data_IF_992170597450
#
_entry.id   IF_992170597450
#
_cell.length_a   1.000
_cell.length_b   1.000
_cell.length_c   1.000
_cell.angle_alpha   90.00
_cell.angle_beta   90.00
_cell.angle_gamma   90.00
#
_symmetry.space_group_name_H-M   'P 1'
#
loop_
_entity.id
_entity.type
_entity.pdbx_description
1 polymer ?
#
# COMPACT_ATOMS: atom_id res chain seq x y z
N UNK A 1 3.02 0.92 -6.95
CA UNK A 1 3.72 1.91 -6.61
C UNK A 1 4.44 3.01 -7.26
N UNK A 2 5.19 2.93 -8.22
CA UNK A 2 5.63 3.96 -9.18
C UNK A 2 4.53 4.92 -9.74
N UNK A 3 3.10 4.14 -10.07
CA UNK A 3 1.65 5.32 -10.00
C UNK A 3 2.18 6.37 -8.73
N UNK A 4 2.20 6.05 -7.55
CA UNK A 4 2.03 7.59 -6.83
C UNK A 4 3.08 8.76 -6.91
N UNK A 5 3.97 8.17 -8.20
CA UNK A 5 5.06 9.47 -8.13
C UNK A 5 4.34 9.70 -10.06
N UNK A 6 3.97 8.64 -10.46
CA UNK A 6 3.41 8.91 -11.91
C UNK A 6 2.35 9.87 -12.02
N UNK A 7 1.29 9.71 -11.15
CA UNK A 7 0.02 10.37 -11.10
C UNK A 7 0.08 11.69 -10.08
N UNK A 8 1.35 12.22 -9.54
CA UNK A 8 1.61 13.20 -8.89
C UNK A 8 2.41 14.49 -9.66
N UNK A 9 3.49 14.10 -10.81
CA UNK A 9 4.39 14.93 -11.56
C UNK A 9 5.63 15.67 -10.26
N UNK A 10 5.06 15.46 -8.82
CA UNK A 10 5.86 16.29 -7.41
C UNK A 10 7.10 15.56 -7.66
N UNK A 11 7.64 14.78 -7.65
CA UNK A 11 9.08 14.15 -7.51
C UNK A 11 10.08 14.92 -8.53
N UNK A 12 9.92 15.00 -9.63
CA UNK A 12 10.53 15.22 -10.85
C UNK A 12 10.99 16.82 -10.41
N UNK A 13 10.05 17.52 -10.05
CA UNK A 13 10.45 19.10 -9.59
C UNK A 13 11.14 18.69 -8.52
N UNK A 14 11.07 17.94 -7.37
CA UNK A 14 12.31 18.13 -6.74
C UNK A 14 13.49 16.89 -6.64
N UNK A 15 13.67 16.19 -7.48
CA UNK A 15 15.37 15.94 -8.10
C UNK A 15 15.86 16.65 -8.92
N UNK A 16 16.77 16.38 -7.97
CA UNK A 16 18.16 17.57 -8.46
C UNK A 16 18.55 17.08 -9.97
N UNK A 17 18.87 18.41 -10.63
CA UNK A 17 19.25 18.00 -11.96
C UNK A 17 20.37 17.76 -12.39
N UNK A 18 21.45 17.76 -11.25
CA UNK A 18 22.96 17.48 -11.52
C UNK A 18 23.32 15.73 -11.03
N UNK A 19 22.03 15.12 -10.84
CA UNK A 19 21.73 13.48 -10.83
C UNK A 19 21.37 13.67 -9.04
N UNK A 20 21.18 12.09 -9.00
CA UNK A 20 20.98 12.11 -7.20
C UNK A 20 21.34 10.36 -7.67
N UNK A 21 21.22 10.45 -6.09
CA UNK A 21 21.64 8.67 -5.54
C UNK A 21 20.10 8.48 -4.27
N UNK A 22 20.05 7.20 -4.07
CA UNK A 22 18.86 7.19 -3.14
C UNK A 22 19.01 5.84 -2.73
N UNK A 23 18.38 5.41 -1.80
CA UNK A 23 18.27 4.15 -0.67
C UNK A 23 17.00 3.63 -0.31
N UNK A 24 16.42 2.69 -0.59
CA UNK A 24 15.00 1.94 -0.75
C UNK A 24 15.26 0.64 0.56
N UNK A 25 14.99 1.41 1.29
CA UNK A 25 14.90 0.63 2.72
C UNK A 25 13.87 -0.40 2.81
N UNK A 26 13.84 -1.92 2.66
CA UNK A 26 12.69 -3.02 2.24
C UNK A 26 12.72 -3.08 0.62
N UNK A 27 13.52 -2.91 -0.31
CA UNK A 27 13.31 -2.53 -1.56
C UNK A 27 12.81 -3.99 -2.65
N UNK A 28 12.94 -4.93 -1.82
CA UNK A 28 11.99 -6.13 -2.49
C UNK A 28 10.61 -6.09 -2.74
N UNK A 29 10.00 -6.05 -3.76
CA UNK A 29 10.78 -6.57 -4.79
C UNK A 29 11.41 -6.03 -5.96
N UNK A 30 10.77 -4.75 -5.71
CA UNK A 30 11.71 -3.83 -6.92
C UNK A 30 10.93 -2.74 -7.35
N UNK A 31 9.20 -2.05 -6.73
CA UNK A 31 8.77 -1.19 -7.70
C UNK A 31 9.50 0.00 -7.28
N UNK A 32 10.14 0.72 -6.16
CA UNK A 32 10.98 2.06 -5.91
C UNK A 32 11.90 1.79 -6.91
N UNK A 33 12.85 1.05 -6.23
CA UNK A 33 14.06 0.98 -6.88
C UNK A 33 14.33 1.18 -8.06
N UNK A 34 13.33 0.19 -9.49
CA UNK A 34 13.18 0.13 -10.37
C UNK A 34 12.64 1.70 -11.25
N UNK A 35 11.73 2.07 -10.37
CA UNK A 35 11.40 3.51 -10.91
C UNK A 35 12.78 4.45 -10.76
N UNK A 36 13.19 3.85 -9.94
CA UNK A 36 14.30 5.30 -9.66
C UNK A 36 15.04 4.99 -10.23
N UNK A 37 15.46 4.10 -10.52
CA UNK A 37 16.69 3.46 -12.01
C UNK A 37 16.33 3.45 -13.37
N UNK A 38 15.46 4.28 -13.52
CA UNK A 38 14.84 4.47 -14.95
C UNK A 38 15.16 5.90 -15.32
N UNK A 39 15.30 6.97 -14.37
CA UNK A 39 15.55 8.16 -14.43
C UNK A 39 17.43 8.14 -14.94
N UNK A 40 17.32 8.70 -15.91
CA UNK A 40 18.59 8.93 -16.37
C UNK A 40 19.95 9.99 -15.27
N UNK A 41 19.16 10.94 -14.62
CA UNK A 41 19.69 11.43 -13.79
C UNK A 41 20.20 10.67 -12.28
N UNK A 42 19.87 9.19 -12.29
CA UNK A 42 19.88 8.62 -11.16
C UNK A 42 21.69 7.91 -11.00
N UNK A 43 22.35 8.29 -10.41
CA UNK A 43 24.04 8.17 -10.73
C UNK A 43 23.94 6.28 -9.64
N UNK A 44 23.27 6.36 -8.69
CA UNK A 44 23.86 5.33 -8.19
C UNK A 44 22.07 4.73 -6.93
N UNK A 45 21.79 3.86 -7.11
CA UNK A 45 20.82 3.52 -6.47
C UNK A 45 21.66 2.36 -4.93
N UNK A 46 20.89 1.98 -3.48
CA UNK A 46 21.56 1.10 -2.66
C UNK A 46 19.78 0.31 -2.59
N UNK A 47 20.07 -0.70 -1.96
CA UNK A 47 18.64 -1.23 -1.38
C UNK A 47 18.91 -2.68 -0.17
N UNK A 48 17.94 -2.28 0.41
CA UNK A 48 18.39 -2.93 1.52
C UNK A 48 17.33 -3.86 1.57
N UNK A 49 17.52 -5.00 2.13
CA UNK A 49 16.00 -6.09 2.08
C UNK A 49 16.17 -7.28 3.04
N UNK A 50 15.40 -8.02 3.83
CA UNK A 50 15.30 -9.11 3.83
C UNK A 50 15.51 -10.17 3.31
N UNK A 51 17.18 -11.18 3.54
CA UNK A 51 17.20 -12.63 2.58
C UNK A 51 15.84 -13.17 2.59
N UNK A 52 15.80 -13.96 1.20
CA UNK A 52 14.64 -14.71 1.30
C UNK A 52 14.59 -15.92 1.95
N UNK A 53 15.86 -16.86 2.23
CA UNK A 53 16.52 -17.51 3.32
C UNK A 53 15.64 -16.92 4.56
N UNK A 54 15.22 -16.23 4.97
CA UNK A 54 15.22 -15.40 6.56
C UNK A 54 13.47 -15.06 6.12
N UNK A 55 12.62 -15.76 5.17
CA UNK A 55 11.33 -15.03 4.48
C UNK A 55 11.21 -13.67 3.95
N UNK A 56 12.15 -12.99 3.32
CA UNK A 56 12.19 -12.09 2.36
C UNK A 56 11.60 -12.20 1.20
N UNK A 57 11.42 -11.14 0.43
CA UNK A 57 10.71 -11.24 -1.05
C UNK A 57 12.09 -11.18 -2.11
N UNK A 58 12.25 -12.01 -2.71
CA UNK A 58 13.12 -12.13 -4.13
C UNK A 58 13.40 -10.69 -4.51
N UNK A 59 14.35 -10.19 -4.57
CA UNK A 59 14.52 -8.57 -5.77
C UNK A 59 14.70 -9.29 -6.45
N UNK A 60 14.05 -8.29 -7.67
CA UNK A 60 13.32 -8.76 -9.02
C UNK A 60 14.68 -7.20 -10.04
N UNK A 61 15.03 -6.63 -9.37
CA UNK A 61 16.11 -5.07 -10.00
C UNK A 61 17.05 -5.91 -10.71
N UNK A 62 17.75 -5.57 -11.54
CA UNK A 62 18.62 -5.71 -12.04
C UNK A 62 19.41 -4.33 -12.96
N UNK A 63 20.36 -4.26 -11.97
CA UNK A 63 20.72 -3.00 -12.88
C UNK A 63 22.31 -2.39 -12.14
N UNK A 64 23.10 -2.03 -12.68
CA UNK A 64 24.81 -2.01 -12.80
C UNK A 64 25.32 -0.51 -11.88
N UNK A 65 23.97 -0.33 -11.28
CA UNK A 65 24.18 0.98 -10.70
C UNK A 65 22.97 1.14 -9.34
N UNK A 66 23.26 -0.23 -8.88
CA UNK A 66 22.47 -0.72 -8.00
C UNK A 66 22.95 -1.61 -6.90
N UNK A 67 23.57 -1.26 -5.92
CA UNK A 67 23.97 -2.03 -4.63
C UNK A 67 23.22 -2.63 -3.50
N UNK A 68 22.73 -4.08 -3.44
CA UNK A 68 21.66 -4.70 -2.50
C UNK A 68 22.74 -5.23 -1.62
N UNK A 69 22.34 -4.83 -0.48
CA UNK A 69 22.17 -5.41 1.01
C UNK A 69 21.37 -5.88 1.66
N UNK A 70 21.67 -7.38 1.50
CA UNK A 70 20.86 -8.73 2.16
C UNK A 70 20.87 -8.43 3.45
N UNK A 71 19.92 -7.91 4.62
CA UNK A 71 20.09 -7.59 5.87
C UNK A 71 18.67 -7.70 6.60
N UNK A 72 18.70 -8.26 8.17
CA UNK A 72 17.13 -7.68 8.48
C UNK A 72 17.44 -6.20 9.27
N UNK A 73 16.67 -5.49 8.77
CA UNK A 73 16.50 -4.00 9.10
C UNK A 73 16.55 -3.94 11.14
N UNK A 74 16.11 -5.11 11.68
CA UNK A 74 16.49 -4.72 13.36
C UNK A 74 17.36 -4.62 13.12
N UNK A 75 18.27 -5.68 12.98
CA UNK A 75 19.82 -5.84 13.28
C UNK A 75 20.82 -5.47 13.04
N UNK A 76 20.45 -4.30 12.13
CA UNK A 76 21.92 -3.77 11.11
C UNK A 76 21.83 -1.90 11.71
N UNK A 77 22.60 -1.41 12.16
CA UNK A 77 23.30 -0.28 12.96
C UNK A 77 23.67 0.90 11.56
N UNK A 78 23.48 2.13 11.72
CA UNK A 78 23.40 2.97 10.58
C UNK A 78 24.83 2.98 10.27
N UNK A 79 25.96 2.08 10.73
CA UNK A 79 27.47 1.79 10.44
C UNK A 79 27.56 0.61 9.80
N UNK A 80 26.42 0.06 9.54
CA UNK A 80 26.21 -1.24 9.35
C UNK A 80 25.89 -1.06 7.73
N UNK A 81 24.96 -0.09 7.01
CA UNK A 81 25.09 0.55 5.84
C UNK A 81 26.02 0.67 4.94
N UNK A 82 25.84 0.14 4.12
CA UNK A 82 27.54 0.05 2.88
C UNK A 82 26.84 1.12 1.97
N UNK A 83 25.42 1.74 1.88
CA UNK A 83 25.04 3.40 1.20
C UNK A 83 26.20 4.16 1.78
N UNK A 84 26.58 5.05 0.52
CA UNK A 84 26.97 6.21 0.71
C UNK A 84 26.02 7.34 1.35
N UNK A 85 26.63 8.45 1.52
CA UNK A 85 25.19 9.80 1.69
C UNK A 85 24.05 9.36 0.31
N UNK A 86 22.84 10.24 0.20
CA UNK A 86 22.10 10.20 -0.43
C UNK A 86 21.03 10.87 -0.69
N UNK A 87 20.50 11.08 -2.02
CA UNK A 87 19.53 12.72 -1.94
C UNK A 87 18.56 11.99 -1.77
N UNK A 88 17.91 11.08 -1.82
CA UNK A 88 16.48 10.11 -1.43
C UNK A 88 16.48 8.93 -0.31
N UNK A 89 15.83 8.60 0.71
CA UNK A 89 15.72 7.62 1.32
C UNK A 89 14.13 7.36 0.73
N UNK A 90 13.64 5.93 0.85
CA UNK A 90 12.58 5.20 0.59
C UNK A 90 12.67 4.08 1.94
N UNK A 91 11.31 4.07 2.93
CA UNK A 91 10.98 3.66 3.75
C UNK A 91 9.94 2.48 3.71
N UNK A 92 10.27 1.58 2.53
CA UNK A 92 9.09 0.86 2.74
C UNK A 92 8.90 -0.54 3.61
N UNK A 93 9.56 -0.83 3.65
CA UNK A 93 9.98 -2.39 4.83
C UNK A 93 8.03 -1.99 5.74
N UNK A 94 7.73 -3.50 5.55
CA UNK A 94 6.54 -3.60 6.89
C UNK A 94 6.90 -5.04 7.69
N UNK A 95 5.91 -4.81 8.36
CA UNK A 95 6.06 -5.47 9.54
C UNK A 95 5.06 -6.45 9.13
N UNK A 96 4.94 -7.83 8.93
CA UNK A 96 3.86 -8.82 8.19
C UNK A 96 3.26 -9.56 9.03
N UNK A 97 3.55 -9.49 10.53
CA UNK A 97 3.27 -10.08 11.68
C UNK A 97 1.76 -10.45 11.67
N UNK A 98 1.37 -11.80 12.00
CA UNK A 98 0.14 -12.46 11.77
C UNK A 98 -0.78 -12.67 10.12
N UNK A 99 0.55 -12.41 9.16
CA UNK A 99 -0.33 -13.11 7.80
C UNK A 99 -0.21 -14.66 8.07
N UNK A 100 -1.20 -15.60 8.19
CA UNK A 100 -1.12 -17.11 8.95
C UNK A 100 0.04 -17.38 7.95
N UNK A 101 0.47 -17.59 6.50
CA UNK A 101 1.23 -17.51 4.89
C UNK A 101 2.74 -17.44 5.38
N UNK A 102 3.00 -16.32 6.40
CA UNK A 102 4.15 -15.75 6.23
C UNK A 102 4.96 -16.06 7.64
N UNK A 103 4.37 -16.09 8.58
CA UNK A 103 5.06 -15.97 10.28
C UNK A 103 5.99 -16.97 10.37
N UNK A 104 5.89 -18.42 9.76
CA UNK A 104 6.69 -19.52 10.35
C UNK A 104 8.20 -19.70 9.76
N UNK A 105 8.46 -18.03 8.11
CA UNK A 105 9.44 -18.68 7.51
C UNK A 105 10.37 -17.37 8.06
N UNK A 106 9.75 -16.41 8.52
CA UNK A 106 10.27 -15.57 9.34
C UNK A 106 11.41 -15.87 10.52
N UNK A 107 12.45 -15.64 10.14
CA UNK A 107 13.83 -16.21 10.89
C UNK A 107 14.21 -14.75 12.08
N UNK A 108 13.77 -13.85 11.52
CA UNK A 108 14.94 -12.28 12.27
C UNK A 108 14.18 -11.92 13.44
N UNK A 109 14.50 -10.85 13.92
CA UNK A 109 13.97 -10.25 15.14
C UNK A 109 12.49 -10.26 15.05
N UNK A 110 11.92 -10.85 16.29
CA UNK A 110 10.36 -10.76 16.25
C UNK A 110 10.30 -9.47 17.63
N UNK A 111 9.71 -8.57 17.40
CA UNK A 111 8.85 -7.76 18.82
C UNK A 111 7.61 -8.47 19.23
N UNK A 112 7.23 -8.32 20.66
CA UNK A 112 6.47 -8.83 21.27
C UNK A 112 4.67 -8.35 20.99
N UNK A 113 4.54 -7.66 20.03
CA UNK A 113 3.26 -7.73 19.57
C UNK A 113 3.53 -6.75 18.43
N UNK A 114 2.58 -7.18 17.31
CA UNK A 114 2.05 -6.70 15.88
C UNK A 114 2.78 -4.72 15.67
N UNK A 115 1.92 -3.97 16.71
CA UNK A 115 2.16 -3.12 16.61
C UNK A 115 3.76 -2.30 17.32
N UNK A 116 4.24 -2.97 18.09
CA UNK A 116 5.36 -2.96 18.66
C UNK A 116 6.27 -3.38 17.57
N UNK A 117 6.09 -4.02 16.85
CA UNK A 117 7.18 -4.34 15.16
C UNK A 117 6.97 -2.97 14.02
N UNK A 118 5.36 -2.77 14.43
CA UNK A 118 5.43 -1.50 13.00
C UNK A 118 6.19 -0.83 13.43
N UNK A 119 5.76 0.11 14.41
CA UNK A 119 6.08 1.56 15.16
C UNK A 119 7.81 1.26 15.61
N UNK A 120 8.42 -0.07 15.76
CA UNK A 120 10.09 -0.37 16.07
C UNK A 120 10.83 -0.52 14.46
N UNK A 121 10.06 -0.91 13.24
CA UNK A 121 10.21 -1.28 11.81
C UNK A 121 10.66 0.27 11.03
N UNK A 122 9.30 0.79 12.01
CA UNK A 122 9.54 2.44 11.36
C UNK A 122 10.37 3.40 11.74
N UNK A 123 10.86 3.29 13.31
CA UNK A 123 11.96 4.40 13.58
C UNK A 123 13.09 3.61 13.21
N UNK A 124 13.04 2.25 13.19
CA UNK A 124 14.67 1.67 12.31
C UNK A 124 14.66 2.30 11.07
N UNK A 125 13.64 2.13 10.31
CA UNK A 125 13.92 2.80 9.22
C UNK A 125 13.89 4.53 9.30
N UNK A 126 13.58 4.86 9.95
CA UNK A 126 14.54 6.10 10.21
C UNK A 126 15.59 6.80 10.40
N UNK A 127 15.89 6.02 11.49
CA UNK A 127 17.36 5.97 12.17
C UNK A 127 18.41 5.32 11.00
N UNK A 128 18.15 4.52 10.32
CA UNK A 128 18.81 3.63 9.24
C UNK A 128 19.12 5.06 8.04
N UNK A 129 17.74 5.50 7.47
CA UNK A 129 18.04 6.52 6.29
C UNK A 129 18.51 7.99 6.76
N UNK A 130 17.69 8.67 7.54
CA UNK A 130 18.02 10.07 7.98
C UNK A 130 19.40 9.80 8.49
N UNK A 131 20.14 8.98 8.59
CA UNK A 131 21.76 8.68 8.90
C UNK A 131 22.59 9.25 7.78
N UNK A 132 21.61 9.02 6.26
CA UNK A 132 22.29 8.61 5.22
C UNK A 132 22.07 9.72 4.44
N UNK A 133 20.91 10.66 4.75
CA UNK A 133 20.27 11.54 3.96
C UNK A 133 20.72 12.95 4.23
N UNK A 134 21.50 13.46 2.49
CA UNK A 134 22.10 14.92 2.52
C UNK A 134 21.39 15.73 3.09
N UNK A 135 22.01 16.92 3.47
CA UNK A 135 20.85 18.23 3.20
C UNK A 135 20.31 18.56 2.09
N UNK A 136 19.38 18.83 2.24
CA UNK A 136 17.88 19.07 1.41
C UNK A 136 17.01 17.84 0.84
N UNK A 137 17.90 16.73 1.04
CA UNK A 137 17.40 15.32 0.66
C UNK A 137 15.65 15.37 1.03
N UNK A 138 15.34 14.30 0.54
CA UNK A 138 13.79 13.81 0.86
C UNK A 138 14.23 12.40 1.16
N UNK A 139 13.04 12.15 2.37
CA UNK A 139 12.38 10.86 2.86
C UNK A 139 11.26 10.68 2.35
N UNK A 140 10.64 9.23 1.93
CA UNK A 140 9.79 8.73 1.45
C UNK A 140 9.18 7.83 2.72
N UNK A 141 8.04 7.66 2.91
CA UNK A 141 8.21 6.24 3.86
C UNK A 141 6.50 6.16 3.84
N UNK A 142 6.15 4.28 3.98
CA UNK A 142 4.61 4.30 3.81
C UNK A 142 4.33 4.26 5.34
N UNK A 143 2.76 4.76 5.71
CA UNK A 143 2.43 4.94 6.87
C UNK A 143 0.75 4.87 6.94
N UNK A 144 0.25 4.07 7.74
CA UNK A 144 -0.85 3.76 8.05
C UNK A 144 -1.70 5.02 9.11
N UNK A 145 -2.96 5.21 8.45
CA UNK A 145 -3.94 6.08 9.33
C UNK A 145 -5.59 5.38 9.43
N UNK A 146 -5.99 5.32 10.71
CA UNK A 146 -7.36 4.94 10.26
C UNK A 146 -8.00 5.32 11.48
N UNK A 147 -8.59 6.68 11.30
CA UNK A 147 -9.38 7.17 12.38
C UNK A 147 -10.93 6.30 12.48
N UNK A 148 -10.90 5.62 13.85
CA UNK A 148 -12.13 4.87 14.37
C UNK A 148 -12.83 5.17 15.09
N UNK A 149 -12.89 6.71 15.63
CA UNK A 149 -13.82 7.80 16.43
C UNK A 149 -12.83 7.72 17.20
N UNK A 150 -13.36 8.58 18.89
CA UNK A 150 -12.84 9.11 19.69
C UNK A 150 -12.72 8.43 20.50
N UNK A 151 -13.45 7.47 20.94
CA UNK A 151 -13.98 6.90 22.17
C UNK A 151 -13.13 5.50 22.65
N UNK A 152 -12.38 5.23 21.26
CA UNK A 152 -11.12 4.31 21.59
C UNK A 152 -9.53 4.48 22.16
N UNK A 153 -9.31 3.91 23.02
CA UNK A 153 -8.46 4.05 23.71
C UNK A 153 -6.95 3.85 22.93
N UNK A 154 -6.88 2.64 22.27
CA UNK A 154 -5.85 2.39 21.14
C UNK A 154 -5.92 3.52 20.28
N UNK A 155 -6.78 4.30 19.90
CA UNK A 155 -6.55 5.28 19.05
C UNK A 155 -6.00 6.38 19.28
N UNK A 156 -6.95 6.80 20.58
CA UNK A 156 -5.98 8.18 21.27
C UNK A 156 -4.44 7.84 21.29
N UNK A 157 -4.13 6.74 21.53
CA UNK A 157 -2.82 6.66 22.07
C UNK A 157 -1.91 6.52 20.60
N UNK A 158 -2.38 6.06 19.26
CA UNK A 158 -1.91 6.00 18.07
C UNK A 158 -2.00 7.23 17.33
N UNK A 159 -2.91 7.84 18.05
CA UNK A 159 -3.06 9.44 17.22
C UNK A 159 -2.13 10.60 18.13
N UNK A 160 -1.78 10.26 19.44
CA UNK A 160 -0.67 11.03 20.02
C UNK A 160 0.39 10.96 19.68
N UNK A 161 0.70 9.45 19.60
CA UNK A 161 2.45 8.64 18.63
C UNK A 161 2.43 9.20 17.33
N UNK A 162 1.24 9.39 16.70
CA UNK A 162 1.32 10.24 15.14
C UNK A 162 1.79 11.57 15.16
N UNK A 163 0.63 12.27 16.59
CA UNK A 163 1.38 13.73 16.50
C UNK A 163 2.46 13.46 16.48
N UNK A 164 3.41 13.54 17.56
CA UNK A 164 4.58 13.42 18.24
C UNK A 164 5.83 12.75 16.64
N UNK A 165 5.86 11.98 15.95
CA UNK A 165 5.94 11.72 15.21
C UNK A 165 6.00 12.50 14.05
N UNK A 166 4.98 12.97 13.73
CA UNK A 166 5.04 14.00 12.53
C UNK A 166 5.25 15.45 12.98
N UNK A 167 5.52 15.66 13.83
CA UNK A 167 5.88 16.87 14.72
C UNK A 167 7.40 17.12 14.28
N UNK A 168 8.19 15.85 14.76
CA UNK A 168 9.33 15.55 14.36
C UNK A 168 9.87 15.80 12.77
N UNK A 169 9.04 14.91 12.13
CA UNK A 169 9.20 15.20 10.69
C UNK A 169 8.96 16.54 10.19
N UNK A 170 8.17 17.80 10.77
CA UNK A 170 7.61 18.92 10.21
C UNK A 170 8.70 19.74 10.73
N UNK A 171 9.41 19.72 11.62
CA UNK A 171 10.79 20.34 12.45
C UNK A 171 12.29 20.09 11.30
N UNK A 172 12.27 18.66 10.98
CA UNK A 172 13.07 17.93 10.50
C UNK A 172 13.09 18.67 8.59
N UNK A 173 12.08 18.73 7.69
CA UNK A 173 11.82 18.96 7.06
C UNK A 173 11.09 19.93 6.33
N UNK A 174 11.59 21.04 5.30
CA UNK A 174 11.03 22.20 5.08
C UNK A 174 9.45 21.99 4.56
N UNK A 175 9.09 20.94 4.30
CA UNK A 175 7.62 20.13 3.81
C UNK A 175 7.41 18.88 4.11
N UNK A 176 6.27 18.69 4.59
CA UNK A 176 5.84 17.37 4.88
C UNK A 176 4.63 17.07 4.16
N UNK A 177 4.03 16.18 3.01
CA UNK A 177 2.88 15.57 2.49
C UNK A 177 2.66 14.67 2.39
N UNK A 178 1.08 14.33 2.51
CA UNK A 178 0.73 13.06 2.26
C UNK A 178 0.31 12.86 0.44
N UNK A 179 0.76 11.56 0.02
CA UNK A 179 0.49 10.97 -0.87
C UNK A 179 -0.31 10.00 -0.87
N UNK A 180 -1.67 10.19 -1.47
CA UNK A 180 -2.42 8.52 -1.26
C UNK A 180 -3.03 8.48 -3.19
N UNK A 181 -2.75 6.97 -3.60
CA UNK A 181 -3.18 6.62 -5.05
C UNK A 181 -4.24 5.94 -4.83
N UNK A 182 -5.42 6.86 -6.12
CA UNK A 182 -6.36 6.48 -6.66
C UNK A 182 -6.80 5.23 -6.83
N UNK A 183 -5.45 4.53 -7.29
CA UNK A 183 -5.67 2.86 -7.27
C UNK A 183 -5.10 2.11 -6.71
N UNK A 184 -3.77 2.45 -6.26
CA UNK A 184 -2.93 2.00 -6.16
C UNK A 184 -3.25 1.49 -4.29
N UNK A 185 -3.83 1.11 -3.32
CA UNK A 185 -4.20 0.90 -1.97
C UNK A 185 -4.96 1.80 -1.32
N UNK A 186 -5.99 2.44 -2.61
CA UNK A 186 -6.94 3.11 -2.52
C UNK A 186 -8.08 2.88 -1.50
N UNK A 187 -8.36 1.73 -1.23
CA UNK A 187 -9.10 1.16 0.09
C UNK A 187 -8.31 1.20 1.51
N UNK A 188 -7.47 0.64 1.46
CA UNK A 188 -6.48 0.09 2.68
C UNK A 188 -6.20 1.53 3.45
N UNK A 189 -5.95 1.39 4.41
CA UNK A 189 -5.43 2.87 5.36
C UNK A 189 -3.97 3.02 5.50
N UNK A 190 -2.93 2.86 4.40
CA UNK A 190 -1.86 3.01 4.29
C UNK A 190 -1.98 4.03 2.77
N UNK A 191 -0.84 5.13 2.98
CA UNK A 191 -0.68 6.04 2.17
C UNK A 191 1.20 6.36 2.41
N UNK A 192 1.40 7.26 1.65
CA UNK A 192 3.00 7.85 1.39
C UNK A 192 3.24 8.98 1.99
N UNK A 193 3.92 9.45 2.49
CA UNK A 193 4.06 10.50 3.50
C UNK A 193 5.54 11.15 2.48
N UNK A 194 6.16 12.12 1.83
CA UNK A 194 6.95 12.57 1.26
C UNK A 194 7.41 13.85 2.01
N UNK A 195 8.27 14.02 2.34
CA UNK A 195 9.33 15.21 3.35
C UNK A 195 10.49 15.47 2.39
N UNK A 196 10.32 16.69 2.07
CA UNK A 196 11.18 17.23 1.44
C UNK A 196 12.21 18.58 2.38
N UNK A 197 13.40 18.70 2.03
CA UNK A 197 14.01 20.11 1.90
C UNK A 197 14.31 19.65 3.38
N UNK A 198 15.57 18.17 3.70
CA UNK A 198 16.05 17.65 5.00
C UNK A 198 16.74 19.08 5.51
N UNK A 199 16.61 19.60 7.06
CA UNK A 199 16.79 20.64 7.66
C UNK A 199 18.47 19.70 8.47
N UNK A 200 19.78 19.19 7.66
CA UNK A 200 20.51 18.31 8.74
C UNK A 200 20.81 19.05 9.76
N UNK A 201 21.41 20.12 9.94
CA UNK A 201 21.50 21.23 11.26
C UNK A 201 20.70 20.58 12.04
N UNK A 202 19.14 20.94 12.07
CA UNK A 202 18.40 20.33 13.19
C UNK A 202 18.29 18.82 13.38
N UNK A 203 18.59 18.26 12.62
CA UNK A 203 18.82 16.53 13.11
C UNK A 203 20.23 16.67 13.95
N UNK A 204 21.36 17.55 13.65
CA UNK A 204 22.28 17.45 14.61
C UNK A 204 22.47 17.91 15.69
N UNK A 205 21.49 19.29 16.01
CA UNK A 205 21.34 20.28 17.03
C UNK A 205 20.48 19.22 18.57
N UNK A 206 19.34 18.47 17.77
CA UNK A 206 18.20 17.79 18.34
C UNK A 206 18.90 16.49 18.57
N UNK A 207 19.89 16.26 18.20
CA UNK A 207 20.34 14.45 18.95
C UNK A 207 19.30 13.61 17.79
N UNK A 208 18.98 14.03 17.00
CA UNK A 208 17.60 12.94 16.86
C UNK A 208 18.23 11.27 15.91
N UNK A 209 19.42 10.99 15.59
CA UNK A 209 20.12 10.06 15.60
C UNK A 209 20.18 9.15 16.70
N UNK A 210 19.92 9.50 18.15
CA UNK A 210 20.88 9.32 19.34
C UNK A 210 19.02 8.74 19.52
N UNK A 211 18.23 10.04 19.82
CA UNK A 211 16.90 9.71 20.42
C UNK A 211 16.38 8.69 19.72
N UNK A 212 16.11 8.50 17.72
CA UNK A 212 15.85 7.21 17.18
C UNK A 212 16.54 5.63 18.04
N UNK A 213 17.47 6.06 17.95
CA UNK A 213 18.43 4.66 18.46
C UNK A 213 17.69 4.43 19.79
N UNK A 214 17.65 4.84 20.92
CA UNK A 214 17.35 4.81 22.20
C UNK A 214 16.21 4.66 21.99
N UNK A 215 14.69 5.17 21.04
CA UNK A 215 13.83 5.24 21.03
C UNK A 215 13.01 3.43 20.25
N UNK A 216 14.03 3.39 19.59
CA UNK A 216 14.11 1.55 19.34
C UNK A 216 14.69 0.71 19.72
N UNK A 217 15.43 1.12 20.63
CA UNK A 217 15.97 0.14 21.54
C UNK A 217 15.16 -0.31 22.89
N UNK A 218 14.69 0.38 23.11
CA UNK A 218 13.33 0.94 23.89
C UNK A 218 12.09 0.19 23.56
N UNK A 219 11.73 -0.59 22.28
CA UNK A 219 10.89 -1.05 21.94
C UNK A 219 10.95 -1.92 21.52
N UNK A 220 12.60 -2.98 21.53
CA UNK A 220 12.85 -4.14 21.45
C UNK A 220 12.96 -4.38 23.00
N UNK A 221 13.60 -4.01 24.10
CA UNK A 221 13.37 -4.49 24.80
C UNK A 221 12.40 -4.04 26.19
N UNK A 222 11.59 -3.10 26.21
CA UNK A 222 10.48 -3.10 27.01
C UNK A 222 9.45 -4.66 27.27
N UNK A 223 9.32 -4.57 28.26
CA UNK A 223 8.50 -5.28 29.03
C UNK A 223 7.03 -5.15 29.40
N UNK A 224 6.31 -4.32 28.24
CA UNK A 224 5.30 -3.74 28.79
C UNK A 224 4.05 -4.63 27.70
N UNK A 225 3.14 -4.60 28.72
CA UNK A 225 2.12 -5.62 28.95
C UNK A 225 0.61 -5.14 27.58
N UNK A 226 0.42 -4.05 27.59
CA UNK A 226 -0.62 -3.01 26.96
C UNK A 226 -0.19 -2.21 25.91
N UNK A 227 -0.23 -2.74 25.00
CA UNK A 227 0.51 -1.92 23.77
C UNK A 227 0.45 -0.12 23.90
N UNK A 228 -0.80 0.26 24.58
CA UNK A 228 -0.93 1.40 24.68
C UNK A 228 -0.49 2.43 25.61
N UNK A 229 0.58 1.58 26.58
CA UNK A 229 1.61 1.92 27.24
C UNK A 229 2.65 2.52 26.65
N UNK A 230 3.01 2.34 25.59
CA UNK A 230 4.39 2.72 25.02
C UNK A 230 4.36 3.90 25.00
N UNK A 231 5.42 4.90 25.34
CA UNK A 231 5.89 6.12 25.34
C UNK A 231 6.71 6.58 23.84
N UNK A 232 6.58 6.64 22.84
CA UNK A 232 7.10 7.08 21.57
C UNK A 232 7.70 8.38 21.57
N UNK A 233 8.86 8.68 21.49
CA UNK A 233 9.11 10.23 21.47
C UNK A 233 8.76 10.92 21.70
N UNK A 234 8.58 10.93 22.85
CA UNK A 234 8.01 11.81 24.00
C UNK A 234 8.73 13.22 24.29
N UNK A 235 10.23 13.36 23.58
CA UNK A 235 11.21 14.36 23.47
C UNK A 235 10.12 15.33 22.28
N UNK A 236 9.78 14.94 21.00
CA UNK A 236 8.78 15.42 20.38
C UNK A 236 7.60 16.21 21.12
N UNK A 237 7.27 16.42 22.33
CA UNK A 237 6.20 17.08 22.82
C UNK A 237 6.65 18.75 23.12
N UNK A 238 8.11 18.97 23.38
CA UNK A 238 8.20 20.31 22.96
C UNK A 238 8.66 20.86 21.99
N UNK A 239 8.54 19.85 21.09
CA UNK A 239 8.08 21.01 19.48
C UNK A 239 6.81 20.99 19.31
N UNK A 240 5.67 20.34 19.69
CA UNK A 240 4.12 20.52 19.88
C UNK A 240 3.88 21.89 19.75
N UNK A 241 3.08 22.39 18.63
CA UNK A 241 2.00 23.47 18.73
C UNK A 241 0.41 23.11 18.54
N UNK A 242 -0.36 23.67 18.81
CA UNK A 242 -1.52 23.94 18.43
C UNK A 242 -1.44 23.59 16.96
N UNK A 243 -0.91 24.99 16.59
CA UNK A 243 -0.69 25.32 15.13
C UNK A 243 -0.65 23.74 14.06
N UNK A 244 0.75 23.21 14.46
CA UNK A 244 1.18 21.94 14.23
C UNK A 244 0.50 21.22 14.32
N UNK A 245 0.05 20.46 15.70
CA UNK A 245 -1.21 19.65 15.35
C UNK A 245 -2.63 19.51 14.75
N UNK A 246 -3.35 21.14 14.54
CA UNK A 246 -4.20 20.90 13.89
C UNK A 246 -3.88 20.96 12.59
N UNK A 247 -2.23 21.30 11.50
CA UNK A 247 -1.59 21.16 10.21
C UNK A 247 -1.79 19.47 10.06
N UNK A 248 -1.22 18.21 11.09
CA UNK A 248 -1.23 17.11 11.14
C UNK A 248 -2.60 16.48 10.62
N UNK A 249 -3.79 16.67 11.92
CA UNK A 249 -4.99 16.58 11.78
C UNK A 249 -5.42 17.08 11.21
N UNK A 250 -5.09 18.22 9.91
CA UNK A 250 -6.24 18.36 9.08
C UNK A 250 -5.76 17.48 7.85
N UNK A 251 -4.13 16.79 7.22
CA UNK A 251 -3.78 16.11 6.80
C UNK A 251 -4.19 15.04 7.02
N UNK A 252 -4.18 14.20 7.80
CA UNK A 252 -5.04 12.87 8.35
C UNK A 252 -6.37 12.76 7.99
N UNK A 253 -6.80 13.46 8.17
CA UNK A 253 -8.39 13.95 7.74
C UNK A 253 -8.88 13.81 5.92
N UNK A 254 -7.57 14.68 5.95
CA UNK A 254 -7.68 14.80 4.35
C UNK A 254 -7.92 12.65 3.40
N UNK A 255 -6.69 12.09 3.90
CA UNK A 255 -6.39 10.79 3.78
C UNK A 255 -7.29 9.94 4.21
N UNK A 256 -8.43 9.87 5.38
CA UNK A 256 -9.41 9.49 5.82
C UNK A 256 -11.02 9.63 4.51
N UNK A 257 -11.07 11.12 4.38
CA UNK A 257 -11.90 11.55 3.61
C UNK A 257 -11.33 11.17 1.70
N UNK A 258 -10.32 10.48 1.59
CA UNK A 258 -9.93 10.06 0.25
C UNK A 258 -10.30 8.66 0.47
N UNK A 259 -10.08 7.85 1.46
CA UNK A 259 -10.51 6.30 1.84
C UNK A 259 -11.70 6.48 1.99
N UNK A 260 -12.47 6.98 2.17
CA UNK A 260 -13.89 6.91 2.44
C UNK A 260 -14.96 6.96 1.17
N UNK A 261 -14.31 8.20 0.18
CA UNK A 261 -14.46 8.16 -1.02
C UNK A 261 -14.51 6.93 -1.80
N UNK A 262 -13.08 6.33 -1.77
CA UNK A 262 -13.00 5.02 -2.38
C UNK A 262 -13.58 3.78 -2.27
N UNK A 263 -13.89 3.84 -0.47
CA UNK A 263 -15.12 2.83 -0.18
C UNK A 263 -16.18 2.75 -1.00
N UNK A 264 -16.76 4.11 -1.08
CA UNK A 264 -18.20 4.58 -1.41
C UNK A 264 -18.33 4.11 -3.07
N UNK A 265 -17.53 4.51 -3.63
CA UNK A 265 -17.12 4.55 -5.25
C UNK A 265 -17.12 2.75 -5.14
N UNK A 266 -16.55 2.04 -4.76
CA UNK A 266 -16.68 1.37 -4.85
C UNK A 266 -17.97 -0.23 -4.08
N UNK A 267 -18.58 0.42 -3.43
CA UNK A 267 -20.10 0.18 -2.99
C UNK A 267 -20.78 0.64 -4.19
N UNK A 268 -20.91 2.31 -4.66
CA UNK A 268 -21.73 2.22 -5.95
C UNK A 268 -21.41 1.31 -6.89
N UNK A 269 -20.47 1.34 -7.45
CA UNK A 269 -20.02 0.25 -8.64
C UNK A 269 -20.15 -0.95 -8.41
N UNK A 270 -20.71 -1.58 -7.23
CA UNK A 270 -20.64 -3.13 -7.32
C UNK A 270 -22.51 -3.39 -6.64
N UNK A 271 -23.03 -2.05 -6.23
CA UNK A 271 -24.61 -2.10 -6.81
C UNK A 271 -24.98 -1.87 -7.98
N UNK A 272 -23.93 -1.20 -8.77
CA UNK A 272 -24.40 -1.10 -10.03
C UNK A 272 -24.14 -2.51 -11.14
N UNK A 273 -23.29 -3.01 -10.34
CA UNK A 273 -22.76 -4.69 -11.12
C UNK A 273 -24.28 -5.39 -10.84
N UNK A 274 -24.39 -5.53 -9.44
CA UNK A 274 -25.65 -6.59 -9.17
C UNK A 274 -27.15 -5.88 -9.46
N UNK A 275 -27.35 -4.72 -9.97
CA UNK A 275 -28.17 -3.75 -10.57
C UNK A 275 -28.68 -4.31 -11.86
N UNK A 276 -27.26 -4.21 -12.58
CA UNK A 276 -27.28 -4.71 -14.23
C UNK A 276 -26.56 -6.10 -14.48
N UNK A 277 -26.99 -7.25 -13.54
CA UNK A 277 -27.17 -8.43 -13.68
C UNK A 277 -28.63 -8.58 -14.57
N UNK A 278 -27.98 -8.53 -16.37
CA UNK A 278 -29.19 -8.84 -17.43
C UNK A 278 -28.83 -10.44 -16.97
N UNK A 279 -30.34 -10.84 -16.77
CA UNK A 279 -31.16 -12.53 -16.39
C UNK A 279 -29.93 -13.07 -17.90
N UNK A 280 -30.16 -12.40 -18.97
CA UNK A 280 -30.21 -13.03 -20.23
C UNK A 280 -28.55 -13.46 -20.65
N UNK A 281 -27.59 -12.85 -19.92
CA UNK A 281 -26.38 -12.53 -19.45
C UNK A 281 -25.42 -14.20 -18.87
N UNK A 282 -26.67 -14.91 -19.65
CA UNK A 282 -25.84 -17.13 -18.55
C UNK A 282 -25.71 -17.54 -20.20
N UNK A 283 -24.54 -18.39 -19.81
CA UNK A 283 -24.23 -19.12 -20.45
C UNK A 283 -24.54 -20.88 -19.92
N UNK A 284 -25.06 -21.71 -20.21
CA UNK A 284 -25.31 -22.82 -19.84
C UNK A 284 -24.57 -24.15 -20.19
N UNK A 285 -24.36 -24.81 -19.87
CA UNK A 285 -23.20 -26.32 -20.24
C UNK A 285 -24.16 -27.67 -19.98
N UNK A 286 -24.88 -28.15 -21.03
CA UNK A 286 -24.93 -29.52 -20.27
C UNK A 286 -24.45 -30.96 -21.18
N UNK A 287 -24.30 -31.92 -21.13
CA UNK A 287 -24.29 -31.95 -19.45
C UNK A 287 -23.06 -31.11 -18.51
N UNK A 288 -23.76 -31.30 -17.83
CA UNK A 288 -22.34 -30.33 -16.88
C UNK A 288 -20.62 -31.35 -16.99
N UNK A 289 -19.81 -30.53 -17.48
CA UNK A 289 -18.13 -31.41 -17.53
C UNK A 289 -18.08 -32.07 -16.15
N UNK A 290 -17.35 -33.09 -15.94
CA UNK A 290 -17.13 -33.93 -14.68
C UNK A 290 -15.86 -33.67 -14.30
N UNK A 291 -15.11 -33.01 -15.14
CA UNK A 291 -13.70 -33.03 -14.87
C UNK A 291 -13.13 -31.56 -14.42
N UNK A 292 -14.18 -30.45 -14.71
CA UNK A 292 -14.00 -29.07 -14.41
C UNK A 292 -14.87 -28.94 -13.43
N UNK A 293 -13.83 -28.09 -12.11
CA UNK A 293 -14.55 -27.66 -10.64
C UNK A 293 -14.83 -25.74 -11.95
N UNK A 294 -15.76 -25.27 -10.56
CA UNK A 294 -16.18 -24.04 -10.92
C UNK A 294 -15.26 -22.80 -11.10
N UNK A 295 -13.97 -23.17 -10.36
CA UNK A 295 -12.93 -22.63 -10.77
C UNK A 295 -11.98 -22.15 -12.43
N UNK A 296 -12.37 -23.49 -12.33
CA UNK A 296 -11.63 -23.96 -14.07
C UNK A 296 -12.71 -23.56 -14.98
N UNK A 297 -14.09 -23.44 -14.58
CA UNK A 297 -14.69 -22.73 -15.11
C UNK A 297 -15.01 -21.16 -15.58
N UNK A 298 -15.12 -20.95 -13.95
CA UNK A 298 -14.87 -19.03 -14.22
C UNK A 298 -13.40 -18.83 -15.22
N UNK A 299 -12.15 -19.41 -14.80
CA UNK A 299 -10.89 -19.66 -15.11
C UNK A 299 -10.81 -19.48 -16.72
N UNK A 300 -11.68 -20.45 -17.34
CA UNK A 300 -11.95 -21.03 -18.78
C UNK A 300 -12.53 -19.23 -19.63
N UNK A 301 -13.94 -19.27 -19.65
CA UNK A 301 -14.82 -18.38 -19.57
C UNK A 301 -14.46 -17.21 -19.27
N UNK A 302 -13.56 -16.84 -18.08
CA UNK A 302 -12.88 -14.75 -17.80
C UNK A 302 -12.24 -14.94 -19.51
N UNK A 303 -11.95 -15.76 -20.30
CA UNK A 303 -11.71 -14.68 -20.94
C UNK A 303 -12.15 -13.99 -22.38
N UNK A 304 -13.32 -14.62 -22.18
CA UNK A 304 -14.53 -13.39 -23.13
C UNK A 304 -15.11 -13.16 -22.45
N UNK A 305 -14.83 -12.12 -21.02
CA UNK A 305 -15.70 -11.76 -20.29
C UNK A 305 -15.73 -12.05 -18.85
N UNK A 306 -16.18 -10.94 -17.96
CA UNK A 306 -16.14 -10.91 -16.71
C UNK A 306 -17.08 -11.94 -16.17
N UNK A 307 -16.88 -12.99 -15.56
CA UNK A 307 -18.29 -14.46 -14.95
C UNK A 307 -18.28 -13.66 -13.69
N UNK A 308 -19.52 -13.43 -13.49
CA UNK A 308 -20.56 -13.12 -11.88
C UNK A 308 -20.36 -14.24 -11.02
N UNK A 309 -20.56 -15.26 -11.66
CA UNK A 309 -20.90 -16.60 -11.16
C UNK A 309 -21.27 -17.71 -11.80
N UNK A 310 -20.69 -19.05 -11.20
CA UNK A 310 -21.37 -20.38 -11.79
C UNK A 310 -21.80 -20.96 -10.64
N UNK A 311 -22.85 -21.35 -11.08
CA UNK A 311 -24.25 -22.31 -10.77
C UNK A 311 -24.27 -23.69 -11.11
N UNK A 312 -24.18 -24.56 -10.51
CA UNK A 312 -23.66 -26.06 -10.57
C UNK A 312 -25.01 -26.45 -10.31
N UNK A 313 -25.81 -27.50 -11.30
CA UNK A 313 -26.86 -28.53 -10.64
C UNK A 313 -26.72 -29.47 -11.40
N UNK A 314 -27.48 -30.81 -11.29
CA UNK A 314 -27.22 -32.32 -11.05
C UNK A 314 -26.56 -32.55 -12.93
N UNK A 315 -27.23 -32.26 -13.42
CA UNK A 315 -27.42 -32.14 -15.36
C UNK A 315 -26.42 -31.04 -15.75
N UNK A 316 -26.55 -29.68 -15.59
CA UNK A 316 -25.91 -28.88 -16.02
C UNK A 316 -25.06 -27.88 -15.05
N UNK A 317 -24.56 -27.01 -15.95
CA UNK A 317 -24.08 -25.28 -15.24
C UNK A 317 -23.51 -24.59 -15.94
N UNK A 318 -24.36 -23.17 -14.93
CA UNK A 318 -24.91 -21.99 -15.67
C UNK A 318 -23.81 -21.00 -15.57
N UNK A 319 -23.40 -20.35 -16.26
CA UNK A 319 -21.77 -19.03 -15.91
C UNK A 319 -22.82 -18.07 -16.28
N UNK A 320 -23.20 -16.96 -15.28
CA UNK A 320 -23.57 -15.40 -15.35
C UNK A 320 -22.34 -14.59 -15.73
N UNK A 321 -21.92 -14.14 -16.96
CA UNK A 321 -21.84 -12.77 -17.23
C UNK A 321 -22.02 -11.58 -16.44
N UNK A 322 -20.92 -10.42 -16.87
CA UNK A 322 -21.92 -8.78 -16.18
C UNK A 322 -22.36 -8.27 -17.66
N UNK A 323 -22.27 -8.50 -18.69
CA UNK A 323 -22.82 -8.14 -19.80
C UNK A 323 -22.98 -9.03 -20.81
N UNK A 324 -24.43 -8.97 -21.80
CA UNK A 324 -25.11 -9.93 -22.48
C UNK A 324 -23.67 -9.76 -23.74
N UNK A 325 -22.94 -9.20 -24.04
CA UNK A 325 -22.23 -9.29 -25.51
C UNK A 325 -20.60 -10.48 -25.24
N UNK A 326 -20.92 -10.35 -23.40
CA UNK A 326 -19.71 -11.13 -22.82
C UNK A 326 -19.91 -12.22 -23.05
N UNK A 327 -21.35 -12.78 -22.58
CA UNK A 327 -21.86 -14.23 -22.58
C UNK A 327 -22.24 -14.78 -24.08
N UNK A 328 -22.72 -13.94 -25.51
CA UNK A 328 -22.85 -14.17 -26.74
C UNK A 328 -21.68 -14.32 -27.35
N UNK A 329 -20.33 -13.67 -27.24
CA UNK A 329 -19.58 -14.27 -27.60
C UNK A 329 -18.67 -15.45 -27.02
N UNK A 330 -18.73 -16.03 -25.51
CA UNK A 330 -18.41 -16.70 -25.32
C UNK A 330 -18.97 -18.09 -25.54
N UNK A 331 -20.28 -18.03 -25.92
CA UNK A 331 -21.31 -19.17 -26.76
C UNK A 331 -21.31 -19.62 -27.96
N UNK A 332 -20.49 -18.47 -28.94
CA UNK A 332 -20.35 -18.21 -30.55
C UNK A 332 -18.84 -18.97 -30.80
N UNK A 333 -18.10 -18.94 -29.39
CA UNK A 333 -15.97 -19.12 -29.51
C UNK A 333 -16.58 -20.61 -29.21
N UNK A 334 -17.31 -21.20 -27.87
CA UNK A 334 -17.04 -22.05 -27.33
C UNK A 334 -17.83 -23.27 -28.28
N UNK A 335 -18.65 -23.15 -28.51
CA UNK A 335 -19.69 -23.99 -29.74
C UNK A 335 -18.75 -24.49 -30.83
N UNK A 336 -17.74 -23.18 -31.70
CA UNK A 336 -17.16 -23.61 -32.57
C UNK A 336 -15.59 -23.75 -32.22
N UNK A 337 -15.54 -24.56 -31.09
CA UNK A 337 -14.05 -24.87 -30.85
C UNK A 337 -14.34 -26.15 -30.12
N UNK A 338 -15.72 -26.65 -29.75
CA UNK A 338 -16.00 -28.04 -28.95
C UNK A 338 -15.09 -27.76 -27.82
N UNK A 339 -15.09 -27.05 -26.98
CA UNK A 339 -13.62 -26.99 -25.72
C UNK A 339 -14.19 -27.72 -24.70
N UNK A 340 -15.00 -28.19 -24.61
CA UNK A 340 -15.19 -28.84 -23.61
C UNK A 340 -16.28 -30.32 -23.79
N UNK A 341 -15.64 -30.63 -25.09
CA UNK A 341 -15.92 -32.22 -25.99
C UNK A 341 -17.46 -31.75 -26.74
N UNK A 342 -17.12 -33.14 -27.46
CA UNK A 342 -18.91 -32.82 -28.53
C UNK A 342 -20.23 -33.39 -27.87
N UNK A 343 -19.67 -34.02 -26.53
CA UNK A 343 -21.31 -34.13 -25.87
C UNK A 343 -21.67 -33.07 -25.70
N UNK A 344 -20.93 -31.92 -24.98
CA UNK A 344 -21.69 -30.46 -24.65
C UNK A 344 -22.35 -29.54 -25.32
N UNK A 345 -23.63 -28.71 -25.06
CA UNK A 345 -24.00 -28.17 -25.15
C UNK A 345 -23.91 -26.91 -24.66
N UNK A 346 -23.90 -25.93 -25.68
CA UNK A 346 -23.84 -24.93 -24.67
C UNK A 346 -24.60 -23.87 -25.61
N UNK A 347 -25.10 -23.13 -24.78
CA UNK A 347 -26.72 -22.13 -24.96
C UNK A 347 -26.31 -20.73 -24.26
N UNK A 348 -26.97 -19.72 -24.70
CA UNK A 348 -27.58 -19.07 -23.54
C UNK A 348 -29.04 -18.85 -23.16
N UNK A 349 -29.14 -18.26 -21.99
CA UNK A 349 -30.15 -18.52 -21.36
C UNK A 349 -31.47 -17.41 -21.91
N UNK A 350 -31.02 -16.32 -22.60
CA UNK A 350 -31.51 -15.76 -23.89
C UNK A 350 -32.20 -16.51 -24.78
N UNK A 351 -31.37 -17.79 -25.56
CA UNK A 351 -32.02 -18.41 -26.34
C UNK A 351 -33.32 -19.49 -26.23
N UNK A 352 -33.30 -19.51 -24.20
CA UNK A 352 -34.20 -20.70 -23.59
C UNK A 352 -35.55 -19.75 -23.76
N UNK A 353 -35.18 -18.29 -23.18
CA UNK A 353 -36.25 -17.52 -22.58
C UNK A 353 -37.32 -17.09 -24.11
N UNK A 354 -36.54 -17.03 -25.03
CA UNK A 354 -36.72 -16.56 -26.23
C UNK A 354 -37.54 -18.01 -27.44
N UNK A 355 -37.34 -19.01 -26.92
CA UNK A 355 -38.36 -20.34 -26.96
C UNK A 355 -39.53 -21.04 -26.47
N UNK A 356 -40.77 -19.97 -26.52
CA UNK A 356 -41.78 -20.26 -25.83
C UNK A 356 -42.49 -21.64 -26.50
N UNK A 357 -42.20 -22.74 -25.95
CA UNK A 357 -42.90 -23.90 -25.68
C UNK A 357 -42.24 -25.17 -24.73
N UNK A 358 -42.99 -25.74 -23.62
CA UNK A 358 -42.64 -26.52 -22.69
C UNK A 358 -42.01 -27.44 -23.09
N UNK A 359 -42.72 -28.16 -24.48
CA UNK A 359 -42.78 -29.26 -24.80
C UNK A 359 -41.62 -29.78 -26.32
N UNK A 360 -41.51 -28.81 -27.24
CA UNK A 360 -41.03 -28.73 -28.57
C UNK A 360 -39.49 -29.44 -28.29
N UNK A 361 -38.57 -28.63 -27.36
CA UNK A 361 -37.17 -29.27 -26.92
C UNK A 361 -37.01 -30.55 -26.82
N UNK A 362 -37.41 -31.37 -25.92
CA UNK A 362 -37.51 -32.82 -25.47
C UNK A 362 -37.76 -33.58 -26.44
N UNK A 363 -38.76 -32.98 -27.67
CA UNK A 363 -39.62 -33.72 -28.77
C UNK A 363 -38.76 -33.88 -29.90
N UNK A 364 -38.00 -32.81 -30.29
CA UNK A 364 -36.93 -32.76 -31.61
C UNK A 364 -36.09 -34.06 -31.38
N UNK A 365 -35.19 -34.13 -30.14
CA UNK A 365 -34.02 -34.51 -30.04
C UNK A 365 -34.59 -35.94 -29.44
N UNK A 366 -35.48 -36.60 -28.97
CA UNK A 366 -35.48 -37.94 -29.07
C UNK A 366 -35.78 -38.60 -30.39
N UNK A 367 -36.14 -37.71 -31.36
CA UNK A 367 -36.15 -38.93 -32.65
C UNK A 367 -34.68 -39.18 -33.51
N UNK A 368 -33.00 -38.12 -33.08
CA UNK A 368 -31.75 -38.10 -33.42
C UNK A 368 -30.75 -38.82 -32.83
N UNK A 369 -31.53 -39.63 -31.82
CA UNK A 369 -30.52 -40.75 -30.86
C UNK A 369 -30.90 -42.23 -30.79
N UNK A 370 -31.87 -42.53 -32.00
CA UNK A 370 -31.92 -44.40 -32.05
C UNK A 370 -30.44 -44.95 -32.17
N UNK A 371 -29.55 -44.82 -31.61
CA UNK A 371 -28.73 -45.68 -31.89
C UNK A 371 -27.70 -46.01 -30.66
N UNK A 372 -28.33 -46.33 -29.93
CA UNK A 372 -28.12 -47.33 -28.13
C UNK A 372 -26.93 -48.08 -28.29
N UNK A 373 -25.40 -47.39 -27.66
CA UNK A 373 -24.43 -48.56 -27.18
C UNK A 373 -24.77 -49.47 -26.66
N UNK A 374 -24.98 -50.63 -27.25
CA UNK A 374 -24.55 -51.83 -26.44
C UNK A 374 -23.38 -52.42 -25.46
N UNK A 375 -23.06 -51.97 -24.20
CA UNK A 375 -22.41 -51.97 -23.33
C UNK A 375 -22.60 -53.42 -22.68
N UNK A 376 -22.09 -54.04 -23.59
CA UNK A 376 -21.66 -55.42 -23.07
C UNK A 376 -20.24 -55.40 -22.34
N UNK A 377 -20.30 -56.45 -21.06
CA UNK A 377 -19.27 -55.86 -20.32
C UNK A 377 -18.27 -57.12 -20.65
N UNK A 378 -16.99 -56.55 -20.97
CA UNK A 378 -15.61 -56.99 -21.39
C UNK A 378 -14.46 -56.62 -20.12
N UNK A 379 -14.38 -57.16 -19.44
CA UNK A 379 -12.82 -56.46 -18.48
C UNK A 379 -11.79 -56.51 -19.63
N UNK A 380 -10.86 -55.77 -19.98
CA UNK A 380 -9.36 -55.78 -19.34
C UNK A 380 -8.75 -54.49 -19.55
N UNK A 381 -7.56 -54.16 -18.91
CA UNK A 381 -6.79 -53.01 -18.19
C UNK A 381 -6.65 -51.98 -19.53
N UNK A 382 -6.52 -50.49 -19.22
CA UNK A 382 -5.20 -50.01 -19.46
C UNK A 382 -5.09 -48.50 -18.44
N UNK A 383 -4.06 -48.60 -17.62
CA UNK A 383 -3.79 -47.07 -17.38
C UNK A 383 -3.19 -46.25 -18.55
N UNK A 384 -4.38 -45.02 -18.71
CA UNK A 384 -3.70 -43.93 -19.56
C UNK A 384 -4.29 -42.72 -18.75
N UNK A 385 -2.93 -42.26 -18.38
CA UNK A 385 -2.17 -41.09 -17.45
C UNK A 385 -2.42 -39.63 -18.59
N UNK A 386 -3.37 -39.14 -17.34
CA UNK A 386 -3.94 -37.34 -18.64
C UNK A 386 -2.77 -36.44 -17.76
N UNK A 387 -1.31 -36.61 -18.65
CA UNK A 387 -0.37 -35.79 -18.46
C UNK A 387 -0.96 -34.04 -19.58
N UNK A 388 -1.33 -33.68 -18.19
CA UNK A 388 -1.35 -31.98 -19.24
C UNK A 388 -0.27 -31.55 -19.95
N UNK A 389 -0.46 -31.17 -21.54
CA UNK A 389 0.31 -30.57 -22.06
C UNK A 389 -0.45 -28.92 -22.16
N UNK A 390 0.04 -27.73 -21.58
CA UNK A 390 1.52 -26.80 -22.19
C UNK A 390 0.95 -26.93 -23.82
N UNK A 391 -0.06 -25.87 -24.31
CA UNK A 391 0.12 -25.41 -25.55
C UNK A 391 -0.91 -24.03 -25.47
N UNK A 392 -0.01 -23.13 -25.14
CA UNK A 392 -0.68 -21.42 -25.34
C UNK A 392 0.62 -20.97 -25.70
N UNK A 393 1.34 -20.99 -26.92
CA UNK A 393 2.45 -20.37 -27.41
C UNK A 393 2.22 -20.65 -28.92
N UNK A 394 1.51 -20.12 -29.82
CA UNK A 394 1.59 -20.19 -31.24
C UNK A 394 0.77 -19.49 -31.84
N UNK A 395 0.55 -18.12 -31.66
CA UNK A 395 0.03 -16.73 -32.44
C UNK A 395 0.92 -15.13 -32.36
N UNK A 396 1.98 -15.24 -32.61
CA UNK A 396 2.48 -14.15 -33.07
C UNK A 396 3.50 -14.17 -33.85
N UNK A 397 3.84 -14.57 -35.27
CA UNK A 397 4.17 -14.40 -35.99
C UNK A 397 3.92 -14.15 -37.83
N UNK A 398 3.63 -13.31 -38.11
CA UNK A 398 3.30 -12.33 -39.04
C UNK A 398 3.82 -11.08 -38.71
N UNK A 399 4.65 -10.16 -39.62
CA UNK A 399 5.42 -10.29 -40.86
C UNK A 399 4.50 -9.42 -41.84
N UNK A 400 4.59 -8.43 -41.44
CA UNK A 400 3.80 -7.18 -42.30
C UNK A 400 4.19 -5.70 -42.49
N UNK A 401 4.56 -5.81 -43.76
CA UNK A 401 5.34 -4.28 -43.65
C UNK A 401 4.63 -3.20 -43.43
N UNK A 402 5.25 -2.43 -43.46
CA UNK A 402 5.07 -0.93 -43.15
C UNK A 402 4.92 -0.48 -44.49
N UNK A 403 4.01 0.78 -44.90
CA UNK A 403 4.06 1.84 -46.01
C UNK A 403 4.26 2.98 -44.86
N UNK A 404 5.27 3.96 -45.64
CA UNK A 404 5.36 5.12 -45.21
C UNK A 404 3.85 6.11 -45.19
N UNK A 405 4.15 6.72 -44.05
CA UNK A 405 3.63 8.06 -44.18
C UNK A 405 3.83 9.65 -43.65
N UNK A 406 4.21 10.97 -43.98
CA UNK A 406 5.22 11.63 -43.66
C UNK A 406 4.76 12.27 -42.09
N UNK A 407 5.73 12.83 -41.69
CA UNK A 407 5.72 14.04 -40.88
C UNK A 407 4.95 15.38 -41.02
N UNK A 408 4.69 15.80 -40.06
CA UNK A 408 3.46 17.05 -40.33
C UNK A 408 4.12 17.83 -39.10
N UNK A 409 4.75 18.67 -39.07
CA UNK A 409 5.19 19.85 -38.20
C UNK A 409 4.10 20.59 -37.59
N UNK A 410 3.66 21.05 -36.58
CA UNK A 410 2.55 21.83 -36.17
C UNK A 410 3.08 22.54 -34.94
N UNK A 411 3.81 24.08 -35.51
CA UNK A 411 3.94 24.95 -34.30
C UNK A 411 2.62 25.45 -33.45
N UNK A 412 3.04 26.04 -32.41
CA UNK A 412 2.02 26.43 -31.46
C UNK A 412 1.39 27.68 -32.09
N UNK A 413 0.36 27.52 -31.70
CA UNK A 413 -0.73 28.98 -32.09
C UNK A 413 -0.73 29.83 -31.00
N UNK A 414 -0.34 30.82 -30.85
CA UNK A 414 -0.19 32.03 -29.62
C UNK A 414 -1.87 32.55 -30.05
N UNK A 415 -2.53 32.77 -29.11
CA UNK A 415 -4.08 33.78 -28.82
C UNK A 415 -3.84 35.08 -27.80
N UNK A 416 -3.89 36.00 -28.15
CA UNK A 416 -3.64 37.37 -26.98
C UNK A 416 -4.72 37.39 -26.38
N UNK A 417 -4.10 38.20 -25.17
CA UNK A 417 -5.28 38.99 -24.23
C UNK A 417 -6.11 39.44 -25.01
N UNK A 418 -7.28 39.96 -24.54
CA UNK A 418 -7.92 40.46 -24.74
C UNK A 418 -8.96 41.45 -23.04
N UNK A 419 -8.58 42.65 -22.53
CA UNK A 419 -9.26 43.37 -21.68
C UNK A 419 -10.29 44.08 -21.97
N UNK A 420 -11.32 44.02 -20.35
CA UNK A 420 -11.80 45.13 -19.83
C UNK A 420 -13.56 45.15 -20.32
N UNK A 421 -14.46 45.31 -19.84
CA UNK A 421 -14.50 46.16 -18.73
C UNK A 421 -15.78 45.95 -18.19
N UNK A 422 -16.09 45.90 -16.97
CA UNK A 422 -16.87 46.21 -15.89
C UNK A 422 -18.43 46.70 -15.95
N UNK A 423 -19.21 45.73 -15.10
CA UNK A 423 -20.57 46.57 -14.70
C UNK A 423 -21.36 45.51 -13.95
N UNK A 424 -21.88 45.34 -12.52
CA UNK A 424 -23.45 45.43 -12.15
C UNK A 424 -23.18 44.36 -10.22
N UNK A 425 -23.04 45.48 -9.25
CA UNK A 425 -23.39 44.88 -8.15
C UNK A 425 -24.86 44.90 -7.93
N UNK A 426 -25.57 44.07 -7.48
CA UNK A 426 -25.97 44.75 -6.15
C UNK A 426 -26.09 43.70 -4.51
N UNK A 427 -26.91 43.99 -3.61
CA UNK A 427 -26.26 44.79 -2.20
C UNK A 427 -26.11 43.49 -1.32
N UNK A 428 -24.81 44.79 -0.16
CA UNK A 428 -24.92 44.12 0.99
C UNK A 428 -25.51 43.94 2.14
N UNK A 429 -25.38 42.84 2.76
CA UNK A 429 -25.95 42.69 4.35
C UNK A 429 -25.09 43.54 5.02
N UNK A 430 -25.90 44.13 6.15
CA UNK A 430 -25.12 44.87 7.50
C UNK A 430 -25.63 44.06 7.92
N UNK A 431 -24.97 44.28 9.26
CA UNK A 431 -25.46 43.61 10.72
C UNK A 431 -25.93 44.56 11.69
N UNK A 432 -26.86 44.17 12.11
CA UNK A 432 -27.93 44.79 13.27
C UNK A 432 -27.10 44.38 14.88
N UNK A 433 -26.85 45.33 15.32
CA UNK A 433 -26.53 45.50 16.85
C UNK A 433 -27.52 45.56 17.95
N UNK A 434 -27.48 44.23 18.91
CA UNK A 434 -28.33 44.58 20.48
C UNK A 434 -27.56 44.08 21.42
N UNK A 435 -27.23 44.35 22.80
CA UNK A 435 -27.44 45.45 23.40
C UNK A 435 -26.69 45.02 24.76
N UNK A 436 -26.94 45.87 25.19
CA UNK A 436 -25.72 46.14 26.88
C UNK A 436 -26.76 45.65 28.31
N UNK A 437 -27.01 45.15 28.87
CA UNK A 437 -26.99 45.27 30.39
C UNK A 437 -26.21 44.01 31.26
N UNK A 438 -25.18 45.15 31.96
CA UNK A 438 -25.19 45.29 32.91
C UNK A 438 -25.95 46.31 34.53
N UNK A 439 -25.53 46.11 35.81
CA UNK A 439 -24.84 45.52 36.61
C UNK A 439 -24.64 44.47 38.06
N UNK A 440 -23.76 44.94 38.29
CA UNK A 440 -23.85 44.82 40.35
C UNK A 440 -24.11 43.60 40.97
N UNK A 441 -23.08 43.23 41.85
CA UNK A 441 -22.35 43.76 42.81
C UNK A 441 -21.56 43.12 43.71
N UNK A 442 -20.72 43.01 44.40
CA UNK A 442 -20.27 42.49 45.85
C UNK A 442 -19.94 41.12 46.42
N UNK A 443 -18.75 40.78 47.05
CA UNK A 443 -17.93 41.37 47.57
C UNK A 443 -17.32 40.32 48.40
N UNK A 444 -16.25 40.25 49.36
CA UNK A 444 -15.17 39.41 50.20
C UNK A 444 -14.21 38.69 49.17
N UNK A 445 -12.73 38.98 49.66
CA UNK A 445 -12.02 39.17 50.46
C UNK A 445 -11.61 38.10 51.14
N UNK A 446 -10.29 37.80 50.99
CA UNK A 446 -9.46 36.58 51.56
C UNK A 446 -8.03 36.84 51.39
N UNK A 447 -7.12 37.37 52.69
CA UNK A 447 -6.08 38.06 52.64
C UNK A 447 -4.85 37.00 52.60
N UNK A 448 -3.78 37.41 52.01
CA UNK A 448 -1.87 37.01 52.59
C UNK A 448 -2.01 36.43 53.60
N UNK A 449 -0.88 35.40 53.66
CA UNK A 449 0.18 35.63 54.67
C UNK A 449 1.47 34.70 53.98
N UNK A 450 2.34 35.42 53.75
CA UNK A 450 3.93 35.03 53.60
C UNK A 450 4.33 34.11 54.79
N UNK A 451 4.98 32.79 54.84
CA UNK A 451 6.28 32.76 55.59
C UNK A 451 7.63 31.74 55.27
N UNK A 452 8.70 32.14 55.12
CA UNK A 452 9.80 32.16 54.97
C UNK A 452 10.41 30.90 55.88
N UNK A 453 11.30 30.11 55.64
CA UNK A 453 12.50 29.23 56.70
C UNK A 453 12.85 28.10 55.95
N UNK A 454 14.47 27.68 55.32
CA UNK A 454 15.40 27.62 55.65
C UNK A 454 15.13 26.67 56.92
N UNK A 455 16.20 25.49 56.05
CA UNK A 455 17.25 24.45 57.03
C UNK A 455 17.71 23.19 55.76
N UNK A 456 19.42 23.64 55.82
CA UNK A 456 20.28 22.63 55.77
C UNK A 456 20.52 21.84 57.22
N UNK A 457 20.64 20.71 57.40
CA UNK A 457 22.27 20.37 56.93
C UNK A 457 22.85 19.04 56.49
N UNK A 458 23.70 18.93 56.24
CA UNK A 458 24.93 18.17 56.05
C UNK A 458 24.85 16.77 55.29
N UNK A 459 26.38 16.94 54.64
CA UNK A 459 27.47 16.01 53.78
C UNK A 459 26.82 14.61 54.85
N UNK A 460 27.46 13.38 53.60
CA UNK A 460 27.81 12.37 54.30
C UNK A 460 28.78 11.81 52.84
N UNK A 461 30.00 11.43 53.32
CA UNK A 461 31.13 10.90 52.50
C UNK A 461 31.16 9.74 52.30
N UNK A 462 32.22 9.53 50.89
CA UNK A 462 33.06 8.10 50.42
C UNK A 462 32.21 7.13 50.23
N UNK A 463 32.30 6.64 48.64
CA UNK A 463 33.06 5.84 48.45
C UNK A 463 33.21 6.09 47.41
N UNK A 464 34.42 6.19 46.10
CA UNK A 464 35.21 5.60 45.45
C UNK A 464 35.40 3.94 45.16
N UNK A 465 35.01 3.51 44.29
CA UNK A 465 35.24 2.18 44.07
C UNK A 465 36.01 2.00 42.51
N UNK A 466 37.35 1.23 43.05
CA UNK A 466 38.71 1.82 41.62
C UNK A 466 38.40 0.81 40.72
N UNK A 467 38.73 0.84 39.49
CA UNK A 467 38.43 -0.05 37.56
C UNK A 467 39.81 -0.74 38.51
N UNK A 468 40.00 -2.16 38.56
CA UNK A 468 41.28 -3.03 37.88
C UNK A 468 41.56 -3.45 36.52
N UNK A 469 42.61 -2.30 35.89
CA UNK A 469 43.72 -2.52 35.51
C UNK A 469 43.84 -3.82 34.06
N UNK A 470 44.29 -3.44 32.58
CA UNK A 470 44.78 -4.05 31.77
C UNK A 470 45.45 -5.15 32.22
N UNK A 471 45.49 -6.64 31.14
CA UNK A 471 46.31 -7.77 31.19
C UNK A 471 46.68 -7.38 29.97
N UNK A 472 48.28 -7.41 29.98
CA UNK A 472 48.96 -6.95 29.01
C UNK A 472 49.66 -9.16 28.55
N UNK A 473 48.63 -9.14 26.92
CA UNK A 473 49.71 -10.26 26.79
C UNK A 473 51.12 -9.69 25.74
N UNK A 474 52.00 -11.25 25.83
CA UNK A 474 53.76 -11.10 25.09
C UNK A 474 53.18 -11.24 23.50
N UNK A 475 54.24 -11.01 22.73
CA UNK A 475 54.44 -11.11 21.24
C UNK A 475 54.98 -12.23 21.40
N UNK A 476 54.65 -12.79 19.66
CA UNK A 476 54.62 -13.68 19.47
C UNK A 476 55.40 -13.54 17.97
N UNK A 477 57.03 -14.40 17.90
CA UNK A 477 57.30 -14.36 17.02
C UNK A 477 57.24 -15.47 16.34
N UNK A 478 57.54 -15.62 15.08
CA UNK A 478 57.89 -16.18 13.36
C UNK A 478 57.36 -15.19 11.99
#
# INVERSE_FOLDING_TARGET
>A
MAEVFEAHNNLDALLPRSGFRFLDLGCAPGGFSSYMLEDPRCLMGFGVTLPSSSGGFPVRVRSSNFFLQQADLFEIGPTDLVSSEVNICVCDAQYLRNNISWDEKYRGVRCRSKQHGVWALLLKQFWLGLSRLMAGGILIFRFGWRDPGPDDPATIWYKEMTLRLFTLLMDLFGQVREVKSDYFNALQSSFYVCCSNFRRERFVEREVLKLLGVTFNYLLSTHIEDSNDLDILPQADRLRTPEVDKKISDMLDRIQKIRLVHEQSRKWHHKQEVTREDPRAVVVLSPAPPKLSDEDLVSALSVYGHVLRVDREEHQVSAQFTILDQARSAVSTLRSSKAFGEAVRIWLREEEMASPTADGWSAEWQHNGAGQPHWAASGDGADTNWTGSKHAEAAARGGGAAPDRPSAVAAPAAAKSAKAKAAGGPPGFAPQPRGVATPATQREAGTASTESASSSPSASRTRRRSTPSASARPPSSR
#
